data_IF_279203741010
#
_entry.id   IF_279203741010
#
_cell.length_a   1.000
_cell.length_b   1.000
_cell.length_c   1.000
_cell.angle_alpha   90.00
_cell.angle_beta   90.00
_cell.angle_gamma   90.00
#
_symmetry.space_group_name_H-M   'P 1'
#
loop_
_entity.id
_entity.type
_entity.pdbx_description
1 polymer ?
#
# COMPACT_ATOMS: atom_id res chain seq x y z
N UNK A 1 30.34 58.62 81.96
CA UNK A 1 30.39 59.68 80.74
C UNK A 1 30.70 58.92 79.70
N UNK A 2 31.73 57.79 80.49
CA UNK A 2 32.67 56.92 78.17
C UNK A 2 31.51 55.89 78.27
N UNK A 3 30.74 54.95 78.99
CA UNK A 3 30.35 54.24 79.23
C UNK A 3 29.32 54.11 77.58
N UNK A 4 28.29 55.63 77.89
CA UNK A 4 27.22 55.73 77.68
C UNK A 4 27.24 56.48 75.84
N UNK A 5 28.62 56.84 75.70
CA UNK A 5 28.92 57.12 74.47
C UNK A 5 29.22 55.38 73.57
N UNK A 6 30.01 54.73 74.14
CA UNK A 6 30.15 53.48 73.74
C UNK A 6 28.91 52.70 73.31
N UNK A 7 27.72 52.79 74.12
CA UNK A 7 26.43 52.28 73.55
C UNK A 7 25.81 52.94 72.54
N UNK A 8 25.84 53.96 72.44
CA UNK A 8 25.55 55.14 71.35
C UNK A 8 26.25 54.54 69.83
N UNK A 9 27.46 54.10 69.90
CA UNK A 9 28.11 53.93 69.16
C UNK A 9 27.98 52.43 68.38
N UNK A 10 27.76 51.41 69.34
CA UNK A 10 27.65 50.07 69.10
C UNK A 10 25.89 50.37 68.49
N UNK A 11 25.30 51.27 68.68
CA UNK A 11 24.00 51.07 67.97
C UNK A 11 23.56 51.78 66.75
N UNK A 12 24.67 52.55 66.38
CA UNK A 12 24.93 53.41 65.33
C UNK A 12 25.51 52.41 64.31
N UNK A 13 26.49 51.16 64.49
CA UNK A 13 26.89 50.29 64.05
C UNK A 13 25.89 48.82 63.82
N UNK A 14 25.07 48.38 64.42
CA UNK A 14 24.07 47.37 64.20
C UNK A 14 23.59 48.25 63.44
N UNK A 15 22.67 49.75 63.49
CA UNK A 15 21.99 50.20 62.58
C UNK A 15 22.44 50.58 61.47
N UNK A 16 23.60 50.42 60.67
CA UNK A 16 24.62 50.35 59.55
C UNK A 16 24.87 49.26 59.05
N UNK A 17 24.95 48.18 59.97
CA UNK A 17 24.62 46.82 59.60
C UNK A 17 23.67 46.40 59.11
N UNK A 18 22.23 46.27 59.57
CA UNK A 18 21.14 46.78 58.62
C UNK A 18 21.01 47.18 57.25
N UNK A 19 21.41 48.28 57.36
CA UNK A 19 21.23 49.08 56.06
C UNK A 19 22.21 48.64 55.10
N UNK A 20 23.08 47.84 55.40
CA UNK A 20 24.26 47.49 54.29
C UNK A 20 23.80 46.02 53.62
N UNK A 21 22.91 45.41 55.07
CA UNK A 21 22.60 43.88 55.01
C UNK A 21 21.51 44.31 54.04
N UNK A 22 20.42 45.20 53.89
CA UNK A 22 19.35 45.72 53.02
C UNK A 22 20.04 45.92 52.10
N UNK A 23 21.07 46.57 52.08
CA UNK A 23 21.24 46.80 50.06
C UNK A 23 22.00 46.33 49.81
N UNK A 24 23.05 45.17 50.48
CA UNK A 24 23.51 43.96 49.42
C UNK A 24 22.50 43.03 48.97
N UNK A 25 20.79 42.71 49.82
CA UNK A 25 20.10 42.08 49.99
C UNK A 25 19.39 42.64 48.13
N UNK A 26 19.07 43.77 48.48
CA UNK A 26 18.30 44.51 47.13
C UNK A 26 19.56 44.45 46.28
N UNK A 27 20.65 44.49 45.93
CA UNK A 27 21.38 44.71 44.88
C UNK A 27 21.46 42.97 44.03
N UNK A 28 20.92 42.31 45.27
CA UNK A 28 21.39 40.38 44.55
C UNK A 28 19.61 40.53 44.26
N UNK A 29 18.87 40.75 44.57
CA UNK A 29 17.29 40.82 44.03
C UNK A 29 17.07 41.41 42.52
N UNK A 30 17.86 42.60 42.35
CA UNK A 30 17.80 43.35 41.02
C UNK A 30 18.38 42.51 40.32
N UNK A 31 20.07 41.82 40.35
CA UNK A 31 20.64 41.33 39.88
C UNK A 31 19.86 40.13 38.61
N UNK A 32 19.61 39.20 40.11
CA UNK A 32 18.40 38.24 39.44
C UNK A 32 17.49 38.71 38.35
N UNK A 33 16.51 39.78 38.70
CA UNK A 33 15.47 40.43 37.86
C UNK A 33 16.38 40.82 36.43
N UNK A 34 17.38 40.86 36.56
CA UNK A 34 17.90 41.39 35.19
C UNK A 34 18.55 40.38 34.58
N UNK A 35 18.71 39.29 35.22
CA UNK A 35 19.21 37.54 34.40
C UNK A 35 17.66 37.55 33.98
N UNK A 36 16.92 37.47 34.60
CA UNK A 36 15.58 36.87 33.93
C UNK A 36 14.82 37.55 33.20
N UNK A 37 15.02 38.98 33.01
CA UNK A 37 14.27 39.75 31.97
C UNK A 37 15.18 39.90 30.26
N UNK A 38 16.77 39.39 30.65
CA UNK A 38 17.69 39.04 29.92
C UNK A 38 16.79 37.39 29.14
N UNK A 39 16.98 36.89 29.84
CA UNK A 39 16.90 35.34 29.61
C UNK A 39 15.25 35.43 28.63
N UNK A 40 14.31 36.15 29.05
CA UNK A 40 13.00 36.49 28.97
C UNK A 40 13.03 37.00 27.18
N UNK A 41 13.94 38.02 26.92
CA UNK A 41 14.05 38.92 25.97
C UNK A 41 14.84 37.82 25.05
N UNK A 42 15.63 37.26 25.44
CA UNK A 42 16.19 36.61 24.03
C UNK A 42 15.49 35.06 23.68
N UNK A 43 14.57 34.82 24.74
CA UNK A 43 13.58 33.51 24.34
C UNK A 43 12.39 34.43 23.15
N UNK A 44 11.63 35.41 23.37
CA UNK A 44 10.67 36.44 23.06
C UNK A 44 11.28 36.44 21.36
N UNK A 45 12.90 36.52 21.45
CA UNK A 45 13.50 37.03 20.04
C UNK A 45 13.42 35.61 19.20
N UNK A 46 13.91 34.79 19.83
CA UNK A 46 14.43 33.54 19.15
C UNK A 46 13.18 32.59 18.75
N UNK A 47 11.99 32.37 19.55
CA UNK A 47 11.14 31.55 19.44
C UNK A 47 10.58 31.96 18.04
N UNK A 48 9.82 32.95 17.30
CA UNK A 48 9.91 33.18 16.04
C UNK A 48 10.75 32.97 15.16
N UNK A 49 11.62 32.77 15.06
CA UNK A 49 12.59 32.61 14.56
C UNK A 49 13.10 30.77 13.79
N UNK A 50 13.02 30.36 15.06
CA UNK A 50 12.92 29.11 15.38
C UNK A 50 10.99 28.26 14.74
N UNK A 51 10.45 28.87 14.75
CA UNK A 51 8.87 28.52 14.67
C UNK A 51 8.57 28.66 13.06
N UNK A 52 9.51 29.45 12.16
CA UNK A 52 9.94 29.86 10.61
C UNK A 52 10.67 28.93 10.41
N UNK A 53 11.81 28.19 10.69
CA UNK A 53 12.42 27.55 10.53
C UNK A 53 12.07 26.28 10.25
N UNK A 54 11.49 25.77 11.61
CA UNK A 54 10.86 24.59 11.81
C UNK A 54 9.60 24.19 10.55
N UNK A 55 8.46 25.33 10.14
CA UNK A 55 7.80 25.28 9.39
C UNK A 55 8.31 25.03 8.01
N UNK A 56 9.40 26.08 7.77
CA UNK A 56 10.01 25.59 6.26
C UNK A 56 10.80 24.39 6.63
N UNK A 57 11.29 23.11 7.15
CA UNK A 57 11.99 22.18 7.58
C UNK A 57 10.48 21.10 7.34
N UNK A 58 9.73 21.12 7.97
CA UNK A 58 8.17 20.12 7.28
C UNK A 58 7.80 20.99 6.00
N UNK A 59 7.80 22.01 5.42
CA UNK A 59 7.35 22.01 3.83
C UNK A 59 8.30 21.09 3.18
N UNK A 60 9.44 21.60 3.44
CA UNK A 60 10.39 20.28 2.61
C UNK A 60 10.40 19.04 2.44
N UNK A 61 10.01 18.73 3.91
CA UNK A 61 9.89 17.29 3.68
C UNK A 61 8.27 16.74 3.67
N UNK A 62 7.59 17.30 3.45
CA UNK A 62 5.79 17.33 2.59
C UNK A 62 5.98 17.39 1.26
N UNK A 63 7.29 17.95 0.89
CA UNK A 63 7.07 18.43 -0.73
C UNK A 63 7.90 16.84 -0.95
N UNK A 64 9.25 16.70 -0.54
CA UNK A 64 10.10 15.49 -0.78
C UNK A 64 9.39 14.03 -0.84
N UNK A 65 8.68 14.27 0.59
CA UNK A 65 7.55 12.72 0.61
C UNK A 65 6.76 12.91 -0.71
N UNK A 66 6.21 14.12 -0.92
CA UNK A 66 4.88 14.19 -2.31
C UNK A 66 5.63 13.71 -3.55
N UNK A 67 7.06 14.05 -3.95
CA UNK A 67 8.02 13.70 -4.70
C UNK A 67 7.93 12.66 -4.92
N UNK A 68 8.58 11.61 -3.36
CA UNK A 68 8.99 10.37 -4.03
C UNK A 68 7.42 9.73 -4.00
N UNK A 69 6.38 9.66 -3.35
CA UNK A 69 4.99 9.25 -3.84
C UNK A 69 4.50 8.94 -5.17
N UNK A 70 5.01 10.08 -5.92
CA UNK A 70 4.48 10.60 -7.07
C UNK A 70 5.21 9.26 -7.83
N UNK A 71 6.60 9.58 -7.54
CA UNK A 71 7.63 8.41 -8.46
C UNK A 71 7.36 7.07 -8.07
N UNK A 72 7.11 6.56 -6.95
CA UNK A 72 6.84 5.44 -6.83
C UNK A 72 5.09 4.71 -7.49
N UNK A 73 4.57 6.08 -6.95
CA UNK A 73 3.40 5.68 -8.29
C UNK A 73 3.27 5.76 -9.94
N UNK A 74 4.28 6.66 -9.90
CA UNK A 74 4.63 5.79 -11.79
C UNK A 74 5.30 4.92 -12.05
N UNK A 75 6.26 4.43 -10.98
CA UNK A 75 7.19 3.25 -11.20
C UNK A 75 6.04 2.13 -10.51
N UNK A 76 4.95 1.66 -10.25
CA UNK A 76 3.53 1.16 -10.22
C UNK A 76 2.82 1.07 -10.91
N UNK A 77 2.27 2.06 -11.94
CA UNK A 77 1.38 1.96 -12.63
C UNK A 77 2.32 1.43 -14.09
N UNK A 78 3.58 1.90 -14.14
CA UNK A 78 5.04 1.25 -15.22
C UNK A 78 4.91 -0.18 -15.32
N UNK A 79 4.83 -0.66 -13.91
CA UNK A 79 5.10 -2.23 -13.78
C UNK A 79 3.77 -2.79 -14.27
N UNK A 80 2.54 -1.96 -13.45
CA UNK A 80 1.37 -2.52 -13.86
C UNK A 80 1.40 -2.73 -15.08
N UNK A 81 1.36 -2.02 -16.23
CA UNK A 81 1.04 -2.04 -17.68
C UNK A 81 2.04 -3.16 -17.97
N UNK A 82 3.52 -3.20 -17.96
CA UNK A 82 4.33 -3.94 -18.39
C UNK A 82 3.57 -5.86 -17.81
N UNK A 83 3.05 -6.23 -16.67
CA UNK A 83 2.72 -7.16 -16.09
C UNK A 83 1.74 -7.36 -17.10
N UNK A 84 0.33 -6.49 -17.37
CA UNK A 84 -0.49 -6.25 -18.16
C UNK A 84 -0.01 -7.00 -19.83
N UNK A 85 0.56 -6.07 -20.33
CA UNK A 85 1.20 -6.88 -21.45
C UNK A 85 1.74 -7.98 -21.50
N UNK A 86 2.65 -8.55 -20.79
CA UNK A 86 3.10 -9.75 -20.36
C UNK A 86 2.34 -11.22 -20.15
N UNK A 87 0.71 -10.46 -19.70
CA UNK A 87 -0.19 -11.49 -19.48
C UNK A 87 -1.33 -11.71 -20.52
N UNK A 88 -1.17 -10.63 -21.26
CA UNK A 88 -1.58 -10.51 -22.64
C UNK A 88 -1.19 -11.53 -23.89
N UNK A 89 0.05 -11.19 -23.64
CA UNK A 89 1.36 -11.94 -24.66
C UNK A 89 0.95 -13.70 -24.25
N UNK A 90 1.13 -13.79 -22.97
CA UNK A 90 0.88 -15.07 -22.21
C UNK A 90 -0.47 -16.05 -23.02
N UNK A 91 -1.27 -15.14 -22.91
CA UNK A 91 -3.29 -15.40 -23.14
C UNK A 91 -2.98 -15.74 -24.67
N UNK A 92 -2.16 -14.81 -25.54
CA UNK A 92 -2.05 -15.12 -27.28
C UNK A 92 -1.86 -16.37 -27.33
N UNK A 93 -0.30 -16.51 -26.65
CA UNK A 93 -0.12 -17.89 -27.31
C UNK A 93 -0.60 -19.13 -26.44
N UNK A 94 -0.85 -18.69 -25.37
CA UNK A 94 -1.79 -20.11 -24.96
C UNK A 94 -3.60 -20.62 -25.85
N UNK A 95 -4.19 -19.30 -26.43
CA UNK A 95 -5.04 -19.17 -27.58
C UNK A 95 -4.85 -20.01 -28.52
N UNK A 96 -3.32 -19.81 -29.59
CA UNK A 96 -2.93 -20.36 -30.19
C UNK A 96 -2.60 -21.46 -29.96
N UNK A 97 -1.66 -22.33 -28.74
CA UNK A 97 -2.09 -23.35 -28.53
C UNK A 97 -3.11 -24.51 -28.64
N UNK A 98 -4.27 -23.83 -27.77
CA UNK A 98 -5.49 -24.30 -27.86
C UNK A 98 -5.93 -24.62 -29.43
N UNK A 99 -5.92 -23.55 -30.41
CA UNK A 99 -6.10 -23.45 -31.45
C UNK A 99 -5.60 -24.72 -32.53
N UNK A 100 -4.24 -24.50 -32.33
CA UNK A 100 -3.73 -25.36 -32.99
C UNK A 100 -4.06 -27.24 -32.80
N UNK A 101 -4.32 -27.52 -31.24
CA UNK A 101 -4.26 -28.84 -30.85
C UNK A 101 -5.71 -28.95 -31.45
N UNK A 102 -6.82 -28.07 -31.21
CA UNK A 102 -8.56 -27.85 -31.87
C UNK A 102 -8.47 -28.59 -32.98
N UNK A 103 -7.27 -27.70 -33.84
CA UNK A 103 -7.04 -28.24 -35.23
C UNK A 103 -6.65 -29.58 -35.70
N UNK A 104 -5.49 -30.07 -34.84
CA UNK A 104 -5.02 -31.63 -34.74
C UNK A 104 -6.45 -32.35 -34.74
N UNK A 105 -7.08 -32.21 -33.86
CA UNK A 105 -7.99 -33.19 -32.60
C UNK A 105 -9.24 -33.54 -33.80
N UNK A 106 -9.67 -32.02 -34.64
CA UNK A 106 -10.41 -32.13 -36.24
C UNK A 106 -10.00 -33.08 -37.15
N UNK A 107 -8.61 -32.36 -37.73
CA UNK A 107 -8.51 -33.32 -38.39
C UNK A 107 -8.00 -34.51 -38.31
N UNK A 108 -7.88 -34.87 -37.14
CA UNK A 108 -7.48 -36.76 -36.63
C UNK A 108 -9.15 -37.52 -36.98
N UNK A 109 -10.41 -36.58 -36.71
CA UNK A 109 -11.59 -37.32 -36.29
C UNK A 109 -12.00 -37.19 -37.79
N UNK A 110 -11.82 -35.79 -38.96
CA UNK A 110 -12.71 -35.81 -39.89
C UNK A 110 -12.58 -37.39 -41.26
N UNK A 111 -11.90 -38.09 -40.81
CA UNK A 111 -11.72 -39.47 -41.34
C UNK A 111 -11.69 -40.14 -40.80
N UNK A 112 -11.43 -40.61 -39.73
CA UNK A 112 -11.97 -41.96 -38.86
C UNK A 112 -12.90 -42.09 -37.95
N UNK A 113 -13.97 -42.17 -38.85
CA UNK A 113 -14.98 -43.40 -38.22
C UNK A 113 -14.31 -44.94 -37.16
N UNK A 114 -14.00 -45.35 -37.46
CA UNK A 114 -13.06 -46.34 -36.69
C UNK A 114 -12.98 -45.51 -35.07
N UNK A 115 -12.07 -44.67 -34.94
CA UNK A 115 -11.54 -44.00 -34.02
C UNK A 115 -12.45 -43.16 -33.43
N UNK A 116 -13.88 -42.40 -33.80
CA UNK A 116 -14.96 -41.82 -33.29
C UNK A 116 -15.85 -42.77 -32.68
N UNK A 117 -15.94 -44.06 -33.29
CA UNK A 117 -16.84 -45.24 -32.91
C UNK A 117 -16.05 -46.12 -31.81
N UNK A 118 -14.96 -45.85 -31.63
CA UNK A 118 -14.09 -46.43 -30.36
C UNK A 118 -14.52 -45.30 -29.11
N UNK A 119 -14.08 -43.92 -29.74
CA UNK A 119 -14.64 -43.04 -28.56
C UNK A 119 -15.99 -43.05 -27.97
N UNK A 120 -17.03 -43.25 -28.49
CA UNK A 120 -17.85 -43.50 -28.38
C UNK A 120 -18.33 -44.63 -27.83
N UNK A 121 -18.14 -45.80 -27.77
CA UNK A 121 -17.99 -47.00 -27.22
C UNK A 121 -17.00 -46.38 -25.22
N UNK A 122 -15.83 -45.98 -25.76
CA UNK A 122 -15.08 -46.31 -24.08
C UNK A 122 -16.37 -44.64 -23.22
N UNK A 123 -16.97 -43.78 -24.11
CA UNK A 123 -17.27 -43.05 -23.58
C UNK A 123 -18.99 -43.51 -22.46
N UNK A 124 -19.66 -44.33 -23.36
CA UNK A 124 -20.24 -45.13 -23.45
C UNK A 124 -20.23 -46.19 -22.02
N UNK A 125 -18.80 -46.81 -21.96
CA UNK A 125 -18.60 -47.66 -20.76
C UNK A 125 -18.52 -46.63 -19.60
N UNK A 126 -18.03 -45.37 -19.65
CA UNK A 126 -17.10 -44.04 -18.31
C UNK A 126 -18.69 -43.96 -17.96
N UNK A 127 -19.51 -43.79 -19.09
CA UNK A 127 -20.91 -43.20 -18.07
C UNK A 127 -21.88 -44.35 -18.05
N UNK A 128 -22.03 -45.22 -17.42
CA UNK A 128 -23.09 -46.77 -17.31
C UNK A 128 -24.00 -46.45 -17.30
N UNK A 129 -24.64 -45.18 -17.78
CA UNK A 129 -26.32 -44.73 -17.80
C UNK A 129 -26.74 -43.59 -18.69
N UNK A 130 -26.48 -43.53 -19.71
CA UNK A 130 -27.35 -42.47 -20.25
C UNK A 130 -27.42 -43.41 -21.93
N UNK A 131 -29.04 -44.03 -21.97
CA UNK A 131 -29.17 -44.06 -23.59
C UNK A 131 -29.75 -42.83 -24.25
N UNK A 132 -28.77 -42.66 -25.18
CA UNK A 132 -29.00 -41.66 -26.08
C UNK A 132 -29.11 -41.89 -27.18
N UNK A 133 -30.60 -41.89 -27.53
CA UNK A 133 -31.23 -41.82 -28.91
C UNK A 133 -30.82 -40.55 -29.56
N UNK A 134 -29.78 -41.32 -30.91
CA UNK A 134 -29.25 -40.80 -31.79
C UNK A 134 -30.37 -41.08 -33.22
N UNK A 135 -31.52 -40.37 -33.47
CA UNK A 135 -32.36 -39.93 -34.65
C UNK A 135 -31.77 -40.46 -35.97
N UNK A 136 -31.42 -41.59 -36.52
CA UNK A 136 -30.72 -41.81 -37.78
C UNK A 136 -31.95 -41.46 -38.77
N UNK A 137 -31.13 -39.82 -39.92
CA UNK A 137 -32.27 -39.50 -40.78
C UNK A 137 -32.93 -40.17 -41.80
N UNK A 138 -32.81 -41.63 -41.26
CA UNK A 138 -33.80 -42.34 -42.04
C UNK A 138 -34.78 -43.01 -41.24
N UNK A 139 -35.75 -42.96 -40.91
CA UNK A 139 -36.79 -43.88 -40.08
C UNK A 139 -37.76 -44.87 -40.79
N UNK A 140 -36.62 -45.72 -41.65
CA UNK A 140 -37.33 -47.05 -42.04
C UNK A 140 -36.19 -47.91 -42.19
N UNK A 141 -36.91 -49.27 -40.84
CA UNK A 141 -35.86 -50.05 -40.81
C UNK A 141 -36.39 -51.29 -41.94
N UNK A 142 -34.81 -51.35 -42.59
CA UNK A 142 -34.72 -51.97 -43.67
C UNK A 142 -34.68 -53.55 -43.42
N UNK A 143 -35.81 -53.97 -42.77
CA UNK A 143 -36.56 -55.46 -42.46
C UNK A 143 -37.01 -55.60 -43.39
N UNK A 144 -38.07 -55.21 -44.13
CA UNK A 144 -39.15 -55.57 -45.35
C UNK A 144 -38.69 -55.21 -46.93
N UNK A 145 -37.28 -55.15 -47.14
CA UNK A 145 -37.12 -54.59 -48.27
C UNK A 145 -36.86 -55.98 -49.19
N UNK A 146 -36.37 -57.12 -48.72
CA UNK A 146 -36.22 -58.34 -49.53
C UNK A 146 -37.59 -59.53 -49.54
N UNK A 147 -39.11 -58.67 -49.06
CA UNK A 147 -39.88 -59.55 -49.37
C UNK A 147 -40.94 -59.24 -50.64
N UNK A 148 -40.39 -58.42 -51.32
CA UNK A 148 -41.32 -58.41 -52.69
C UNK A 148 -40.52 -58.92 -54.10
N UNK A 149 -39.52 -59.58 -53.88
CA UNK A 149 -38.79 -60.02 -55.33
C UNK A 149 -38.93 -61.67 -55.48
N UNK A 150 -40.52 -62.22 -54.64
CA UNK A 150 -40.59 -63.82 -54.98
C UNK A 150 -42.03 -63.39 -55.20
N UNK A 151 -42.34 -63.49 -56.58
CA UNK A 151 -43.77 -63.87 -57.37
C UNK A 151 -44.14 -63.24 -58.80
N UNK A 152 -43.52 -62.72 -59.62
CA UNK A 152 -44.42 -62.92 -60.61
C UNK A 152 -42.61 -62.90 -62.26
#
# INVERSE_FOLDING_TARGET
MDLDKKYEEREKERQLQKIIEKRKSFKTVAYILTLLFIGFAFLLGFLPIYSVWAERLSGEAELARAESNRQIRILEARAEQEAAKSLAEAEVIRAEGVAKANKIIGDSLENNEGYLRYLWIQGLQTNQQQVVYIPTEANLPILEANRINKNN
#
